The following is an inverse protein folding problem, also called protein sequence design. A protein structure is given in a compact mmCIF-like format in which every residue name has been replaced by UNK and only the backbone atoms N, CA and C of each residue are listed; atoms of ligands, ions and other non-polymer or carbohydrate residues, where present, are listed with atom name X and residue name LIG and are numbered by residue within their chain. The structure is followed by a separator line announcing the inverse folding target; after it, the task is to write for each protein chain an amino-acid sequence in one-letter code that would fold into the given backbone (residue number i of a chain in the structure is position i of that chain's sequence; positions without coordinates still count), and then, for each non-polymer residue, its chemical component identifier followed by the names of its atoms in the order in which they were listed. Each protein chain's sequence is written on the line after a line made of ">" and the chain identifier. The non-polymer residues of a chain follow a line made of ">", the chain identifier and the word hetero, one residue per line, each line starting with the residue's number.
data_IF_893615761471
#
_entry.id   IF_893615761471
#
_cell.length_a   1.000
_cell.length_b   1.000
_cell.length_c   1.000
_cell.angle_alpha   90.00
_cell.angle_beta   90.00
_cell.angle_gamma   90.00
#
_symmetry.space_group_name_H-M   'P 1'
#
loop_
_entity.id
_entity.type
_entity.pdbx_description
1 polymer ?
#
# COMPACT_ATOMS: atom_id res chain seq x y z
N UNK A 1 -3.65 13.70 -13.94
CA UNK A 1 -3.34 12.59 -13.55
C UNK A 1 -3.80 12.30 -12.05
N UNK A 2 -4.40 11.37 -11.67
CA UNK A 2 -4.81 10.61 -11.05
C UNK A 2 -4.06 10.95 -9.59
N UNK A 3 -4.12 11.49 -8.31
CA UNK A 3 -3.34 11.93 -7.31
C UNK A 3 -3.69 10.54 -6.16
N UNK A 4 -2.62 10.17 -6.16
CA UNK A 4 -2.30 9.32 -4.88
C UNK A 4 -2.10 9.86 -3.83
N UNK A 5 -2.31 9.43 -2.77
CA UNK A 5 -1.53 10.06 -1.06
C UNK A 5 0.01 10.13 -1.04
N UNK A 6 0.24 11.10 -0.68
CA UNK A 6 1.58 11.05 -0.33
C UNK A 6 2.06 10.26 0.43
N UNK A 7 3.25 9.95 -0.23
CA UNK A 7 4.17 8.67 0.44
C UNK A 7 4.78 8.80 1.79
N UNK A 8 4.77 9.76 2.42
CA UNK A 8 4.98 9.72 3.71
C UNK A 8 4.01 9.59 4.90
N UNK A 9 2.71 9.63 4.14
CA UNK A 9 1.62 9.34 5.12
C UNK A 9 2.16 7.73 5.67
N UNK A 10 1.26 7.67 7.27
CA UNK A 10 1.55 6.59 8.08
C UNK A 10 1.23 5.52 7.43
N UNK A 11 -0.11 5.72 7.24
CA UNK A 11 -1.23 4.44 6.36
C UNK A 11 -0.39 3.80 5.36
N UNK A 12 0.39 4.11 4.73
CA UNK A 12 1.60 2.83 4.22
C UNK A 12 2.35 2.05 5.30
N UNK A 13 2.63 2.33 5.90
CA UNK A 13 3.45 1.76 6.61
C UNK A 13 2.39 0.23 7.44
N UNK A 14 1.23 1.04 7.94
CA UNK A 14 0.04 0.49 8.16
C UNK A 14 -0.61 -0.98 7.69
N UNK A 15 -0.63 -0.29 6.49
CA UNK A 15 -1.18 -1.34 5.10
C UNK A 15 0.05 -2.77 5.20
N UNK A 16 1.28 -2.15 4.99
CA UNK A 16 2.19 -3.44 5.13
C UNK A 16 2.16 -3.88 6.67
N UNK A 17 2.39 -3.36 7.42
CA UNK A 17 2.20 -4.07 8.99
C UNK A 17 1.25 -4.68 9.18
N UNK A 18 0.00 -4.33 8.48
CA UNK A 18 -1.27 -5.13 9.10
C UNK A 18 -2.19 -4.08 10.26
N UNK A 19 -1.72 -3.39 10.40
CA UNK A 19 -2.52 -2.47 11.59
C UNK A 19 -3.61 -2.29 10.38
N UNK A 20 -3.90 -1.98 9.57
CA UNK A 20 -5.29 -1.66 8.98
C UNK A 20 -6.28 -2.48 8.21
N UNK A 21 -7.22 -3.28 9.01
CA UNK A 21 -7.89 -4.26 8.72
C UNK A 21 -8.96 -3.84 7.45
N UNK A 22 -8.52 -3.98 6.31
CA UNK A 22 -8.87 -3.28 4.93
C UNK A 22 -9.37 -4.65 4.16
N UNK A 23 -10.64 -4.33 3.85
CA UNK A 23 -11.14 -5.35 3.20
C UNK A 23 -10.74 -5.39 1.21
N UNK A 24 -9.63 -5.32 0.57
CA UNK A 24 -9.16 -4.84 -0.74
C UNK A 24 -10.25 -4.87 -1.28
N UNK A 25 -10.62 -4.52 -2.40
CA UNK A 25 -10.99 -4.68 -3.50
C UNK A 25 -9.93 -5.00 -4.80
N UNK A 26 -9.01 -4.72 -4.80
CA UNK A 26 -8.20 -4.50 -5.47
C UNK A 26 -6.75 -5.87 -5.19
N UNK A 27 -7.49 -7.22 -5.83
CA UNK A 27 -6.43 -8.43 -5.18
C UNK A 27 -4.69 -8.34 -5.39
N UNK A 28 -4.46 -7.44 -6.53
CA UNK A 28 -3.06 -7.16 -6.64
C UNK A 28 -2.32 -6.51 -5.81
N UNK A 29 -3.34 -5.60 -5.48
CA UNK A 29 -2.79 -4.47 -3.81
C UNK A 29 -3.14 -5.64 -2.64
N UNK A 30 -3.48 -6.37 -2.25
CA UNK A 30 -3.66 -6.90 -1.45
C UNK A 30 -2.38 -8.23 -1.54
N UNK A 31 -2.30 -8.82 -2.50
CA UNK A 31 -1.00 -9.77 -3.28
C UNK A 31 0.39 -8.82 -2.33
N UNK A 32 0.18 -7.55 -2.92
CA UNK A 32 1.62 -6.73 -2.40
C UNK A 32 2.32 -6.33 -1.27
N UNK A 33 0.89 -6.13 -0.54
CA UNK A 33 0.71 -5.65 0.83
C UNK A 33 1.02 -7.19 1.41
N UNK A 34 0.36 -8.23 1.61
CA UNK A 34 1.15 -9.48 2.15
C UNK A 34 2.74 -9.87 1.76
N UNK A 35 2.84 -9.72 0.00
CA UNK A 35 4.42 -10.02 -0.06
C UNK A 35 5.31 -9.36 0.69
N UNK A 36 5.20 -7.68 0.64
CA UNK A 36 5.85 -6.76 1.35
C UNK A 36 5.77 -7.05 2.92
N UNK A 37 5.18 -7.30 3.62
CA UNK A 37 4.75 -7.87 5.02
C UNK A 37 5.40 -9.18 5.30
N UNK A 38 5.22 -10.14 4.07
CA UNK A 38 6.45 -11.85 4.66
C UNK A 38 7.94 -11.12 3.87
N UNK A 39 8.14 -10.16 3.13
CA UNK A 39 9.59 -9.77 3.15
C UNK A 39 10.57 -9.02 4.55
N UNK A 40 9.40 -7.91 4.62
CA UNK A 40 10.19 -7.18 6.32
C UNK A 40 10.25 -8.53 7.24
N UNK A 41 9.27 -9.37 7.42
CA UNK A 41 9.46 -10.81 8.60
C UNK A 41 10.30 -11.40 8.26
N UNK A 42 10.98 -11.78 7.38
CA UNK A 42 11.75 -12.21 6.71
C UNK A 42 13.32 -11.46 6.57
N UNK A 43 13.34 -10.07 6.90
CA UNK A 43 14.43 -9.64 7.12
C UNK A 43 14.93 -8.89 5.51
N UNK A 44 13.81 -9.45 4.24
CA UNK A 44 14.78 -8.89 2.85
C UNK A 44 14.51 -7.70 2.72
N UNK A 45 13.21 -6.76 2.98
CA UNK A 45 13.27 -5.28 3.01
C UNK A 45 12.89 -4.76 4.75
N UNK A 46 13.13 -3.70 3.78
CA UNK A 46 13.11 -2.79 4.65
C UNK A 46 11.46 -2.27 4.66
N UNK A 47 11.08 -1.48 5.98
CA UNK A 47 9.68 -0.64 6.16
C UNK A 47 9.98 0.34 4.70
N UNK A 48 10.72 0.69 4.51
CA UNK A 48 10.49 2.13 3.61
C UNK A 48 11.03 1.48 2.27
N UNK A 49 11.68 0.94 2.05
CA UNK A 49 11.93 0.19 0.55
C UNK A 49 10.01 -0.34 0.45
N UNK A 50 9.86 -1.12 1.14
CA UNK A 50 8.25 -2.10 0.87
C UNK A 50 7.47 -0.64 0.47
N UNK A 51 7.47 0.15 1.32
CA UNK A 51 7.03 1.42 1.12
C UNK A 51 7.00 1.90 -0.58
N UNK A 52 8.15 2.37 -0.54
CA UNK A 52 8.47 2.39 -1.96
C UNK A 52 8.14 2.22 -2.95
N UNK A 53 8.36 0.25 -3.03
CA UNK A 53 7.89 -0.57 -3.90
C UNK A 53 6.12 -0.50 -3.48
N UNK A 54 5.47 -0.33 -2.78
CA UNK A 54 3.85 -0.54 -2.23
C UNK A 54 3.26 1.38 -3.19
N UNK A 55 4.11 2.07 -2.88
CA UNK A 55 3.93 3.81 -4.03
C UNK A 55 4.08 3.38 -5.47
N UNK A 56 4.91 2.94 -5.99
CA UNK A 56 5.27 3.06 -6.97
C UNK A 56 4.01 2.23 -7.89
N UNK A 57 3.73 1.05 -7.41
CA UNK A 57 2.69 0.25 -7.90
C UNK A 57 1.34 0.95 -7.95
N UNK A 58 1.38 0.95 -6.65
CA UNK A 58 0.01 2.25 -6.61
C UNK A 58 -0.12 3.19 -7.61
N UNK A 59 1.03 4.25 -7.58
CA UNK A 59 1.44 5.34 -9.13
C UNK A 59 0.92 4.90 -10.29
N UNK A 60 1.88 3.44 -10.07
CA UNK A 60 1.63 2.99 -11.75
C UNK A 60 -0.27 2.94 -12.54
N UNK A 61 -0.54 2.05 -11.44
CA UNK A 61 -2.10 1.49 -11.19
C UNK A 61 -3.06 2.34 -10.48
N UNK A 62 -2.80 3.64 -10.90
CA UNK A 62 -3.47 4.59 -9.59
C UNK A 62 -4.98 4.39 -9.80
N UNK A 63 -5.61 4.26 -10.90
CA UNK A 63 -7.01 3.94 -11.63
C UNK A 63 -7.73 2.83 -10.92
N UNK A 64 -6.79 1.90 -10.81
CA UNK A 64 -7.50 0.45 -9.98
C UNK A 64 -7.07 0.43 -8.62
N UNK A 65 -6.49 1.24 -8.11
CA UNK A 65 -5.99 1.40 -6.47
C UNK A 65 -7.22 2.05 -6.01
N UNK A 66 -7.71 2.80 -6.54
CA UNK A 66 -8.39 4.37 -6.53
C UNK A 66 -9.34 3.84 -5.31
N UNK A 67 -10.37 3.21 -5.49
CA UNK A 67 -11.53 2.94 -4.70
C UNK A 67 -10.43 2.31 -2.77
N UNK A 68 -9.31 1.90 -3.06
CA UNK A 68 -8.87 1.29 -2.22
C UNK A 68 -8.10 2.33 -1.10
N UNK A 69 -7.30 2.99 -1.72
CA UNK A 69 -6.49 4.29 -1.33
C UNK A 69 -7.58 4.95 -0.48
N UNK A 70 -8.61 5.86 -1.35
CA UNK A 70 -9.91 6.15 -0.67
C UNK A 70 -10.12 5.71 0.81
N UNK A 71 -10.22 4.87 1.14
CA UNK A 71 -10.84 4.33 1.98
C UNK A 71 -9.83 4.42 2.74
N UNK A 72 -8.80 3.93 3.00
CA UNK A 72 -7.81 3.29 3.42
C UNK A 72 -6.79 4.89 3.83
N UNK A 73 -6.87 5.90 3.23
CA UNK A 73 -6.08 7.32 3.29
C UNK A 73 -7.35 8.35 3.87
N UNK A 74 -8.46 7.94 3.73
CA UNK A 74 -9.66 8.77 3.81
C UNK A 74 -9.48 10.46 3.25
N UNK A 75 -9.24 10.12 1.82
CA UNK A 75 -8.83 10.88 1.28
C UNK A 75 -9.79 11.38 0.04
N UNK A 76 -9.98 12.48 -0.31
CA UNK A 76 -11.77 12.57 -1.36
C UNK A 76 -12.95 12.78 -0.74
#
# INVERSE_FOLDING_TARGET
>A
MLKIPDKNRPEWKKMISGEIAHNYKNYVLQMQTTQMRRYIKNKKLTYDEAVNKLYILSYKYSRAVKSDLEQIFKIW
#
